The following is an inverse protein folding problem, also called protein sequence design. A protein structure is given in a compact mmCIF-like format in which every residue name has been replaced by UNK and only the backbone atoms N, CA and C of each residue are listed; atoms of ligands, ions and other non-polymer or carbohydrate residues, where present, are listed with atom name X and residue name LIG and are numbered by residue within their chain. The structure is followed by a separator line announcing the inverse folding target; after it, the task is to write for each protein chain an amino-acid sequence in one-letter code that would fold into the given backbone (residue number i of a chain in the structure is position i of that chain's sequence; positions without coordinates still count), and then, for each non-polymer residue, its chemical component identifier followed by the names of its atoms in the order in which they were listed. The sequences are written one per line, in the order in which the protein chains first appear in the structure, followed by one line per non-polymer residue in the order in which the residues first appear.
data_IF_217415898667
#
_entry.id   IF_217415898667
#
_cell.length_a   1.000
_cell.length_b   1.000
_cell.length_c   1.000
_cell.angle_alpha   90.00
_cell.angle_beta   90.00
_cell.angle_gamma   90.00
#
_symmetry.space_group_name_H-M   'P 1'
#
loop_
_entity.id
_entity.type
_entity.pdbx_description
1 polymer ?
#
# COMPACT_ATOMS: atom_id res chain seq x y z
N UNK A 1 -4.23 13.25 -11.64
CA UNK A 1 -5.40 12.16 -11.40
C UNK A 1 -5.68 12.26 -10.40
N UNK A 2 -6.56 11.58 -9.30
CA UNK A 2 -6.93 11.95 -8.21
C UNK A 2 -5.99 10.16 -7.88
N UNK A 3 -6.44 10.22 -6.13
CA UNK A 3 -5.80 9.32 -5.55
C UNK A 3 -6.80 7.85 -5.77
N UNK A 4 -8.57 8.31 -5.69
CA UNK A 4 -9.41 8.01 -6.32
C UNK A 4 -9.51 6.94 -7.67
N UNK A 5 -9.24 8.14 -8.08
CA UNK A 5 -8.49 8.07 -9.81
C UNK A 5 -7.66 6.84 -9.81
N UNK A 6 -6.45 6.76 -9.13
CA UNK A 6 -5.44 5.82 -9.14
C UNK A 6 -6.10 4.34 -8.97
N UNK A 7 -6.95 4.30 -7.95
CA UNK A 7 -7.20 3.45 -7.78
C UNK A 7 -8.57 2.46 -8.42
N UNK A 8 -9.69 3.27 -9.13
CA UNK A 8 -10.29 3.09 -10.66
C UNK A 8 -9.55 2.47 -11.59
N UNK A 9 -8.08 3.60 -12.18
CA UNK A 9 -6.66 2.85 -13.00
C UNK A 9 -6.70 1.57 -12.96
N UNK A 10 -6.20 1.32 -11.34
CA UNK A 10 -5.77 0.09 -11.41
C UNK A 10 -6.53 -1.36 -11.26
N UNK A 11 -7.93 -0.64 -10.91
CA UNK A 11 -9.10 -1.96 -11.01
C UNK A 11 -9.18 -2.02 -12.36
N UNK A 12 -8.99 -0.90 -13.75
CA UNK A 12 -9.86 -1.13 -14.73
C UNK A 12 -8.09 -2.39 -15.36
N UNK A 13 -7.22 -2.25 -14.87
CA UNK A 13 -5.77 -2.98 -15.19
C UNK A 13 -6.12 -4.37 -14.99
N UNK A 14 -6.78 -4.86 -15.89
CA UNK A 14 -7.10 -6.68 -15.64
C UNK A 14 -5.76 -7.61 -16.17
N UNK A 15 -5.31 -8.08 -14.63
CA UNK A 15 -4.36 -9.42 -14.77
C UNK A 15 -5.30 -10.95 -15.77
N UNK A 16 -4.50 -11.39 -16.20
CA UNK A 16 -4.72 -12.54 -16.71
C UNK A 16 -3.51 -14.14 -16.42
N UNK A 17 -4.22 -14.72 -15.46
CA UNK A 17 -3.07 -15.47 -15.38
C UNK A 17 -3.65 -17.27 -16.23
N UNK A 18 -3.20 -17.46 -17.57
CA UNK A 18 -3.08 -18.34 -18.15
C UNK A 18 -2.67 -19.53 -17.88
N UNK A 19 -3.13 -21.07 -17.23
CA UNK A 19 -3.03 -22.33 -16.79
C UNK A 19 -2.85 -23.46 -18.00
N UNK A 20 -1.48 -23.41 -18.03
CA UNK A 20 -0.87 -24.16 -19.33
C UNK A 20 -1.32 -25.74 -18.70
N UNK A 21 -1.50 -26.48 -19.64
CA UNK A 21 -1.42 -28.46 -19.55
C UNK A 21 -2.34 -28.07 -17.91
N UNK A 22 -2.85 -27.35 -17.61
CA UNK A 22 -3.21 -27.78 -16.09
C UNK A 22 -4.66 -28.45 -16.49
N UNK A 23 -5.19 -29.20 -15.20
CA UNK A 23 -6.51 -30.15 -14.81
C UNK A 23 -7.54 -28.98 -14.71
N UNK A 24 -8.83 -28.64 -15.01
CA UNK A 24 -9.74 -28.18 -15.02
C UNK A 24 -10.17 -27.54 -13.42
N UNK A 25 -10.03 -28.84 -12.20
CA UNK A 25 -10.39 -28.98 -11.21
C UNK A 25 -9.56 -27.80 -10.49
N UNK A 26 -7.99 -27.81 -10.57
CA UNK A 26 -7.02 -27.32 -10.52
C UNK A 26 -7.18 -25.64 -10.61
N UNK A 27 -7.75 -25.55 -12.16
CA UNK A 27 -7.97 -23.99 -12.43
C UNK A 27 -9.11 -23.47 -12.05
N UNK A 28 -10.57 -24.36 -11.09
CA UNK A 28 -11.65 -23.95 -10.59
C UNK A 28 -10.94 -23.19 -8.96
N UNK A 29 -9.96 -24.36 -8.47
CA UNK A 29 -9.25 -23.79 -7.03
C UNK A 29 -8.53 -22.78 -7.04
N UNK A 30 -7.95 -22.75 -8.22
CA UNK A 30 -6.94 -21.03 -8.77
C UNK A 30 -8.17 -20.16 -8.69
N UNK A 31 -9.31 -20.08 -9.25
CA UNK A 31 -10.38 -18.96 -9.84
C UNK A 31 -10.49 -18.71 -8.38
N UNK A 32 -10.85 -19.47 -7.43
CA UNK A 32 -11.36 -19.47 -6.20
C UNK A 32 -10.39 -18.44 -4.89
N UNK A 33 -9.20 -19.15 -5.16
CA UNK A 33 -8.20 -18.71 -4.29
C UNK A 33 -7.86 -17.19 -4.86
N UNK A 34 -8.02 -16.77 -5.92
CA UNK A 34 -7.76 -15.61 -6.16
C UNK A 34 -8.50 -14.51 -6.53
N UNK A 35 -9.88 -14.93 -6.74
CA UNK A 35 -11.54 -14.01 -6.50
C UNK A 35 -11.12 -12.56 -6.44
N UNK A 36 -10.94 -12.25 -4.96
CA UNK A 36 -10.43 -11.08 -4.52
C UNK A 36 -9.35 -10.36 -4.88
N UNK A 37 -8.60 -11.02 -5.88
CA UNK A 37 -7.57 -10.51 -6.18
C UNK A 37 -7.17 -9.78 -7.52
N UNK A 38 -8.67 -9.72 -8.20
CA UNK A 38 -9.08 -9.16 -9.46
C UNK A 38 -8.07 -10.24 -10.81
N UNK A 39 -8.08 -11.15 -10.39
CA UNK A 39 -7.01 -11.61 -11.41
C UNK A 39 -8.14 -12.82 -12.55
N UNK A 40 -7.81 -12.68 -13.65
CA UNK A 40 -8.61 -13.72 -14.71
C UNK A 40 -8.02 -14.89 -15.10
N UNK A 41 -8.49 -16.04 -14.60
CA UNK A 41 -7.97 -17.42 -14.79
C UNK A 41 -8.12 -17.61 -16.26
N UNK A 42 -7.71 -18.64 -17.33
CA UNK A 42 -7.98 -18.43 -18.58
C UNK A 42 -7.00 -20.03 -18.72
N UNK A 43 -7.68 -21.31 -19.30
CA UNK A 43 -6.83 -22.29 -19.49
C UNK A 43 -5.98 -21.78 -20.93
N UNK A 44 -5.36 -23.01 -21.13
CA UNK A 44 -4.25 -23.30 -22.46
C UNK A 44 -4.04 -24.79 -22.63
N UNK A 45 -3.74 -25.61 -23.32
CA UNK A 45 -3.48 -26.32 -23.80
C UNK A 45 -2.13 -26.48 -24.99
N UNK A 46 -0.97 -26.47 -24.55
CA UNK A 46 0.10 -27.00 -25.34
C UNK A 46 0.50 -28.54 -25.76
N UNK A 47 1.24 -28.73 -26.99
CA UNK A 47 0.82 -29.87 -27.42
C UNK A 47 2.76 -30.52 -26.90
N UNK A 48 3.41 -29.22 -26.63
CA UNK A 48 4.92 -30.01 -26.16
C UNK A 48 4.82 -29.28 -24.79
N UNK A 49 5.98 -30.26 -24.10
CA UNK A 49 6.23 -29.64 -22.73
C UNK A 49 6.82 -27.81 -22.52
N UNK A 50 6.64 -27.92 -21.51
CA UNK A 50 6.33 -28.60 -20.11
C UNK A 50 5.13 -28.85 -20.13
N UNK A 51 5.21 -29.69 -18.80
CA UNK A 51 4.03 -30.15 -17.93
C UNK A 51 3.32 -29.47 -17.24
N UNK A 52 2.74 -28.32 -17.35
CA UNK A 52 2.08 -27.33 -15.92
C UNK A 52 2.81 -26.17 -15.58
N UNK A 53 2.53 -25.19 -15.77
CA UNK A 53 2.96 -23.81 -15.75
C UNK A 53 1.87 -22.95 -15.98
N UNK A 54 1.82 -22.12 -15.00
CA UNK A 54 1.45 -21.09 -15.24
C UNK A 54 2.21 -19.52 -15.99
N UNK A 55 1.08 -18.66 -16.54
CA UNK A 55 1.57 -17.30 -17.27
C UNK A 55 0.88 -16.49 -16.71
N UNK A 56 1.32 -15.13 -16.16
CA UNK A 56 1.05 -14.50 -15.66
C UNK A 56 1.10 -13.06 -16.83
N UNK A 57 0.11 -12.58 -16.95
CA UNK A 57 0.05 -11.59 -18.45
C UNK A 57 -0.36 -10.11 -17.77
N UNK A 58 -0.59 -9.21 -18.35
CA UNK A 58 -0.78 -7.55 -17.92
C UNK A 58 -1.27 -7.64 -19.10
N UNK A 59 -2.37 -6.50 -19.84
CA UNK A 59 -3.06 -6.36 -21.30
C UNK A 59 -1.97 -7.13 -22.14
N UNK A 60 -2.37 -8.55 -21.74
CA UNK A 60 -1.60 -9.31 -23.64
C UNK A 60 -0.31 -9.39 -23.05
N UNK A 61 0.67 -8.23 -22.30
CA UNK A 61 2.04 -8.64 -22.29
C UNK A 61 2.13 -9.51 -21.34
N UNK A 62 3.67 -10.53 -21.77
CA UNK A 62 3.94 -10.90 -20.77
C UNK A 62 4.52 -10.53 -19.79
N UNK A 63 4.27 -11.06 -18.39
CA UNK A 63 4.74 -10.50 -17.10
C UNK A 63 5.68 -11.61 -16.75
N UNK A 64 5.53 -12.50 -16.24
CA UNK A 64 6.13 -14.13 -15.86
C UNK A 64 5.59 -15.56 -16.30
N UNK A 65 6.50 -16.20 -16.20
CA UNK A 65 5.69 -17.43 -16.00
C UNK A 65 6.14 -18.56 -14.66
N UNK A 66 5.71 -19.46 -14.19
CA UNK A 66 5.54 -19.55 -12.64
C UNK A 66 5.04 -21.02 -12.88
N UNK A 67 5.84 -21.55 -11.68
CA UNK A 67 5.46 -23.23 -11.10
C UNK A 67 3.76 -23.57 -10.58
N UNK A 68 3.07 -24.22 -10.94
CA UNK A 68 1.85 -24.35 -10.20
C UNK A 68 1.75 -24.59 -9.62
N UNK A 69 3.00 -25.26 -8.71
CA UNK A 69 3.44 -26.37 -7.39
C UNK A 69 3.40 -24.19 -6.24
N UNK A 70 3.88 -23.80 -7.07
CA UNK A 70 4.42 -22.14 -6.17
C UNK A 70 3.24 -21.42 -5.91
N UNK A 71 1.70 -21.61 -6.79
CA UNK A 71 1.01 -21.03 -6.58
C UNK A 71 -0.61 -21.56 -6.41
N UNK A 72 -0.69 -22.79 -6.32
CA UNK A 72 -2.09 -23.46 -5.94
C UNK A 72 -1.83 -24.24 -4.24
N UNK A 73 -2.91 -23.53 -3.35
CA UNK A 73 -3.13 -24.29 -2.62
C UNK A 73 -4.23 -24.58 -2.64
N UNK A 74 -4.18 -26.24 -2.12
CA UNK A 74 -5.04 -27.26 -1.99
C UNK A 74 -6.32 -26.67 -0.85
N UNK A 75 -7.49 -26.87 -0.96
CA UNK A 75 -8.54 -26.20 -0.08
C UNK A 75 -8.74 -27.07 1.60
N UNK A 76 -7.80 -28.15 1.60
CA UNK A 76 -7.38 -29.07 2.61
C UNK A 76 -6.39 -29.14 3.33
N UNK A 77 -5.35 -27.79 2.76
CA UNK A 77 -3.85 -27.03 3.41
C UNK A 77 -4.25 -26.88 4.74
N UNK A 78 -3.75 -27.19 5.90
CA UNK A 78 -4.59 -26.27 7.09
C UNK A 78 -3.46 -25.12 6.84
N UNK A 79 -3.76 -23.82 7.06
CA UNK A 79 -3.23 -22.40 6.83
C UNK A 79 -2.03 -22.77 7.85
N UNK A 80 -0.68 -22.43 7.18
CA UNK A 80 0.61 -22.69 7.71
C UNK A 80 0.44 -21.22 8.55
N UNK A 81 0.21 -21.42 10.40
CA UNK A 81 0.71 -20.94 11.46
C UNK A 81 1.71 -20.45 11.51
N UNK A 82 2.39 -19.67 10.70
CA UNK A 82 3.82 -19.30 10.68
C UNK A 82 3.69 -17.60 10.30
N UNK A 83 3.91 -16.51 11.60
CA UNK A 83 3.82 -15.73 11.70
C UNK A 83 4.59 -15.25 10.34
N UNK A 84 3.95 -14.44 9.02
CA UNK A 84 4.65 -13.52 8.09
C UNK A 84 3.88 -14.29 7.27
N UNK A 85 3.28 -13.92 6.04
CA UNK A 85 2.67 -14.44 4.75
C UNK A 85 3.54 -14.69 4.16
N UNK A 86 3.83 -15.88 4.09
CA UNK A 86 5.12 -17.00 2.92
C UNK A 86 4.37 -16.42 1.66
N UNK A 87 5.22 -15.37 1.33
CA UNK A 87 4.96 -14.84 -0.09
C UNK A 87 5.19 -16.20 -1.33
N UNK A 88 3.87 -16.65 -1.85
CA UNK A 88 4.40 -17.17 -3.13
C UNK A 88 5.19 -16.05 -3.81
N UNK A 89 6.53 -16.66 -3.99
CA UNK A 89 7.25 -15.88 -5.17
C UNK A 89 6.50 -15.31 -6.78
N UNK A 90 5.32 -15.59 -6.76
CA UNK A 90 4.74 -14.97 -7.93
C UNK A 90 3.93 -13.81 -7.10
N UNK A 91 3.38 -13.92 -6.16
CA UNK A 91 2.87 -12.57 -5.79
C UNK A 91 3.71 -11.81 -5.54
N UNK A 92 5.30 -11.82 -5.55
CA UNK A 92 6.36 -10.99 -5.99
C UNK A 92 6.29 -10.05 -7.58
N UNK A 93 5.39 -11.03 -8.12
CA UNK A 93 5.45 -10.37 -9.17
C UNK A 93 3.65 -9.85 -9.74
N UNK A 94 2.94 -10.20 -9.23
CA UNK A 94 2.29 -9.18 -8.59
C UNK A 94 2.33 -8.19 -7.91
N UNK A 95 2.92 -7.23 -8.43
CA UNK A 95 3.48 -5.89 -8.39
C UNK A 95 2.10 -4.73 -8.33
N UNK A 96 0.70 -5.46 -8.23
CA UNK A 96 -0.21 -4.69 -7.87
C UNK A 96 -1.05 -6.04 -7.65
N UNK A 97 -1.48 -6.08 -6.02
CA UNK A 97 -2.63 -6.40 -5.59
C UNK A 97 -4.03 -5.93 -5.38
N UNK A 98 -4.95 -5.64 -6.04
CA UNK A 98 -6.19 -4.78 -5.97
C UNK A 98 -6.71 -6.54 -4.86
N UNK A 99 -7.44 -5.05 -3.57
CA UNK A 99 -8.64 -5.80 -2.78
C UNK A 99 -10.00 -5.06 -2.95
N UNK A 100 -10.80 -5.59 -2.99
CA UNK A 100 -11.74 -5.24 -2.63
C UNK A 100 -12.91 -5.19 -1.66
N UNK A 101 -11.99 -5.90 -0.42
CA UNK A 101 -13.07 -5.99 0.78
C UNK A 101 -11.54 -6.23 2.27
N UNK A 102 -11.13 -4.96 2.44
CA UNK A 102 -10.24 -5.35 3.29
C UNK A 102 -11.25 -4.57 5.22
N UNK A 103 -10.79 -5.38 5.85
CA UNK A 103 -11.24 -4.90 7.41
C UNK A 103 -10.32 -3.88 7.75
N UNK A 104 -10.45 -3.14 8.61
CA UNK A 104 -9.25 -2.73 9.12
C UNK A 104 -8.05 -3.11 9.71
N UNK A 105 -8.51 -4.25 10.56
CA UNK A 105 -7.65 -5.10 10.97
C UNK A 105 -6.45 -5.08 9.71
N UNK A 106 -7.42 -5.58 8.34
CA UNK A 106 -6.16 -6.29 7.35
C UNK A 106 -5.31 -4.87 7.19
N UNK A 107 -5.84 -3.96 6.78
CA UNK A 107 -5.25 -2.42 6.20
C UNK A 107 -4.32 -2.11 7.22
N UNK A 108 -4.29 -2.23 8.58
CA UNK A 108 -3.09 -2.51 9.64
C UNK A 108 -1.91 -3.32 9.40
N UNK A 109 -2.50 -4.18 9.01
CA UNK A 109 -0.92 -5.29 9.17
C UNK A 109 -0.49 -4.97 7.80
N UNK A 110 -1.21 -4.57 6.79
CA UNK A 110 -0.85 -4.56 5.81
C UNK A 110 -0.09 -3.01 5.53
N UNK A 111 -0.40 -1.92 6.56
CA UNK A 111 0.45 -0.68 6.66
C UNK A 111 1.96 -0.73 7.92
N UNK A 112 1.37 -1.94 8.51
CA UNK A 112 2.82 -2.37 9.41
C UNK A 112 3.86 -2.82 8.48
N UNK A 113 3.68 -3.94 7.47
CA UNK A 113 4.52 -4.42 7.04
C UNK A 113 5.30 -3.62 5.93
N UNK A 114 4.90 -2.51 5.26
CA UNK A 114 5.53 -1.41 4.75
C UNK A 114 6.48 -0.43 5.75
N UNK A 115 5.84 0.06 6.56
CA UNK A 115 6.40 0.53 8.24
C UNK A 115 7.49 -0.36 8.19
N UNK A 116 7.76 -1.27 8.67
CA UNK A 116 8.75 -1.93 8.97
C UNK A 116 10.18 -2.52 7.40
N UNK A 117 9.59 -2.81 6.55
CA UNK A 117 10.35 -2.13 5.55
C UNK A 117 11.42 -1.08 5.70
N UNK A 118 10.57 -0.15 6.11
CA UNK A 118 10.96 1.65 5.61
C UNK A 118 12.13 1.39 6.94
N UNK A 119 11.27 1.23 8.18
CA UNK A 119 12.13 1.26 9.54
C UNK A 119 13.71 0.22 9.54
N UNK A 120 13.41 -0.79 8.96
CA UNK A 120 14.70 -1.58 8.36
C UNK A 120 15.80 -1.42 7.62
N UNK A 121 15.50 -0.43 6.56
CA UNK A 121 16.11 0.19 5.37
C UNK A 121 16.75 1.68 6.46
N UNK A 122 16.15 2.10 7.01
CA UNK A 122 16.28 3.43 7.68
C UNK A 122 16.60 4.79 6.74
N UNK A 123 16.52 4.67 5.83
CA UNK A 123 16.64 5.67 4.42
C UNK A 123 15.36 6.03 4.02
N UNK A 124 15.20 7.31 2.90
CA UNK A 124 14.41 7.76 1.99
C UNK A 124 13.14 8.27 2.53
N UNK A 125 11.72 8.08 1.90
CA UNK A 125 10.97 8.72 2.54
C UNK A 125 9.83 8.02 2.54
N UNK A 126 8.85 8.27 3.82
CA UNK A 126 7.81 7.27 3.73
C UNK A 126 6.39 8.55 4.53
N UNK A 127 5.32 8.12 3.92
CA UNK A 127 4.45 8.65 3.63
C UNK A 127 2.75 8.02 3.55
N UNK A 128 2.30 8.56 5.11
CA UNK A 128 1.20 7.39 5.20
C UNK A 128 0.36 8.57 5.97
N UNK A 129 -0.88 8.21 5.32
CA UNK A 129 -2.37 9.05 5.09
C UNK A 129 -3.64 8.26 6.29
N UNK A 130 -3.49 8.87 7.22
CA UNK A 130 -4.63 8.77 8.43
C UNK A 130 -5.95 8.80 8.41
N UNK A 131 -6.63 9.68 7.20
CA UNK A 131 -7.11 10.23 6.92
C UNK A 131 -8.09 11.23 8.32
N UNK A 132 -8.00 10.95 9.19
CA UNK A 132 -7.94 11.82 10.58
C UNK A 132 -6.93 12.01 11.77
N UNK A 133 -7.03 13.41 12.26
CA UNK A 133 -6.10 13.30 13.37
C UNK A 133 -6.19 12.82 14.48
N UNK A 134 -7.30 12.45 14.46
CA UNK A 134 -7.68 11.37 16.03
C UNK A 134 -7.19 10.17 15.82
N UNK A 135 -6.94 9.62 14.15
CA UNK A 135 -6.54 7.81 14.11
C UNK A 135 -4.88 8.47 14.29
N UNK A 136 -4.13 9.33 13.90
CA UNK A 136 -2.74 9.85 13.89
C UNK A 136 -2.44 9.66 15.22
N UNK A 137 -3.33 10.10 16.43
CA UNK A 137 -3.16 10.53 17.44
C UNK A 137 -2.84 9.23 18.33
N UNK A 138 -3.27 7.70 17.55
CA UNK A 138 -3.24 6.40 18.57
C UNK A 138 -2.01 6.35 17.74
N UNK A 139 -1.63 6.57 16.76
CA UNK A 139 0.13 6.00 16.06
C UNK A 139 1.06 7.20 16.23
N UNK A 140 0.78 8.14 16.96
CA UNK A 140 1.92 9.29 16.95
C UNK A 140 2.94 8.61 17.71
N UNK A 141 2.97 7.54 18.55
CA UNK A 141 4.37 7.55 19.42
C UNK A 141 5.05 6.58 18.51
N UNK A 142 4.43 5.35 17.33
CA UNK A 142 5.09 4.45 16.39
C UNK A 142 5.77 5.39 15.54
N UNK A 143 4.89 6.47 14.80
CA UNK A 143 5.79 7.45 13.45
C UNK A 143 6.88 8.32 14.22
N UNK A 144 6.78 8.70 15.60
CA UNK A 144 7.64 9.55 16.06
C UNK A 144 8.95 8.72 16.11
N UNK A 145 8.79 7.43 16.23
CA UNK A 145 9.54 6.41 16.58
C UNK A 145 10.22 5.93 15.35
N UNK A 146 9.41 5.90 14.12
CA UNK A 146 9.80 5.88 12.61
C UNK A 146 10.77 7.29 12.03
N UNK A 147 10.64 8.56 12.49
CA UNK A 147 11.31 9.26 12.28
C UNK A 147 12.87 9.41 13.50
N UNK A 148 12.67 8.38 14.51
CA UNK A 148 14.34 9.12 15.08
C UNK A 148 15.48 8.84 13.73
N UNK A 149 14.91 8.00 13.17
CA UNK A 149 16.11 7.54 11.97
C UNK A 149 16.35 9.14 10.77
N UNK A 150 17.91 9.20 11.55
CA UNK A 150 18.09 10.70 10.71
C UNK A 150 17.96 10.78 8.95
N UNK A 151 18.38 9.40 8.94
CA UNK A 151 18.32 9.27 6.89
C UNK A 151 16.76 8.71 6.08
N UNK A 152 15.31 8.64 7.27
CA UNK A 152 14.12 8.23 6.71
C UNK A 152 13.40 9.72 7.31
N UNK A 153 12.82 10.00 6.01
CA UNK A 153 11.88 11.17 6.32
C UNK A 153 10.47 10.81 6.30
N UNK A 154 9.85 11.00 7.27
CA UNK A 154 8.53 10.49 7.61
C UNK A 154 7.48 11.89 7.17
N UNK A 155 6.40 11.23 6.51
CA UNK A 155 5.34 12.09 6.15
C UNK A 155 3.74 11.59 6.53
N UNK A 156 3.25 12.25 7.19
CA UNK A 156 2.23 11.91 7.45
C UNK A 156 0.77 12.94 7.50
N UNK A 157 -0.49 12.51 6.74
CA UNK A 157 -1.01 13.25 6.07
C UNK A 157 -2.56 13.21 6.83
N UNK A 158 -3.14 14.03 7.17
CA UNK A 158 -4.59 13.64 8.32
C UNK A 158 -5.20 15.25 8.15
N UNK A 159 -7.13 14.98 7.97
CA UNK A 159 -7.63 16.08 8.59
C UNK A 159 -8.31 16.39 9.72
N UNK A 160 -8.52 17.32 10.04
CA UNK A 160 -9.17 18.29 10.85
C UNK A 160 -10.44 18.01 11.31
N UNK A 161 -11.02 17.03 11.59
CA UNK A 161 -12.54 16.89 11.29
C UNK A 161 -13.19 17.38 12.97
N UNK A 162 -12.69 17.92 13.94
CA UNK A 162 -12.94 18.53 14.71
C UNK A 162 -12.85 20.52 14.51
N UNK A 163 -13.80 21.08 15.08
CA UNK A 163 -13.80 22.91 15.13
C UNK A 163 -12.44 23.23 16.08
N UNK A 164 -12.17 22.28 17.15
CA UNK A 164 -10.89 22.08 17.94
C UNK A 164 -10.20 20.98 17.85
N UNK A 165 -9.46 21.02 16.38
CA UNK A 165 -8.76 19.95 16.54
C UNK A 165 -7.46 19.28 17.46
N UNK A 166 -6.96 18.06 17.85
CA UNK A 166 -5.76 18.01 18.83
C UNK A 166 -4.93 17.94 17.55
N UNK A 167 -3.73 18.24 17.38
CA UNK A 167 -2.81 18.37 16.76
C UNK A 167 -1.94 17.28 17.60
N UNK A 168 -1.62 16.15 17.14
CA UNK A 168 -0.52 15.32 17.68
C UNK A 168 0.53 15.72 17.87
N UNK A 169 1.86 15.07 18.85
CA UNK A 169 3.42 15.40 19.28
C UNK A 169 3.68 15.10 18.18
N UNK A 170 4.25 15.78 16.78
CA UNK A 170 5.29 15.59 15.71
C UNK A 170 6.74 15.97 15.57
N UNK A 171 7.44 15.47 16.89
CA UNK A 171 9.07 16.14 17.19
C UNK A 171 9.50 15.44 15.61
N UNK A 172 9.28 14.40 15.23
CA UNK A 172 10.01 13.20 14.77
C UNK A 172 9.40 12.78 13.15
N UNK A 173 8.32 13.67 12.59
CA UNK A 173 7.68 13.63 11.42
C UNK A 173 6.95 14.73 11.06
N UNK A 174 6.75 14.79 10.15
CA UNK A 174 6.23 16.11 9.31
C UNK A 174 4.50 15.89 8.80
N UNK A 175 3.70 16.34 9.74
CA UNK A 175 2.60 16.66 9.48
C UNK A 175 1.75 17.26 8.61
N UNK A 176 0.88 17.27 7.35
CA UNK A 176 0.42 17.62 6.41
C UNK A 176 -1.22 17.98 7.23
N UNK A 177 -1.62 18.91 7.41
CA UNK A 177 -2.86 18.95 7.73
C UNK A 177 -3.59 19.36 6.55
N UNK A 178 -4.75 18.15 6.36
CA UNK A 178 -5.39 18.56 5.13
C UNK A 178 -6.60 18.72 5.11
N UNK A 179 -7.23 19.67 4.57
CA UNK A 179 -8.91 19.67 4.61
C UNK A 179 -9.95 18.47 3.63
N UNK A 180 -8.84 18.29 2.72
CA UNK A 180 -9.48 17.81 1.25
C UNK A 180 -10.34 16.32 2.12
N UNK A 181 -11.48 16.40 1.20
CA UNK A 181 -12.18 14.70 1.35
C UNK A 181 -11.24 13.71 0.69
N UNK A 182 -10.67 14.04 -0.13
CA UNK A 182 -9.46 13.21 -0.84
C UNK A 182 -9.31 12.23 0.71
N UNK A 183 -8.65 13.24 1.33
CA UNK A 183 -7.39 12.97 2.28
C UNK A 183 -7.93 11.69 3.18
N UNK A 184 -9.29 12.65 3.61
CA UNK A 184 -10.14 12.54 4.87
C UNK A 184 -10.61 11.24 4.54
N UNK A 185 -11.08 10.25 3.33
CA UNK A 185 -11.47 9.42 2.72
C UNK A 185 -10.69 8.11 2.33
N UNK A 186 -8.96 8.36 2.40
CA UNK A 186 -7.95 7.54 2.15
C UNK A 186 -7.28 7.07 3.13
N UNK A 187 -6.82 5.71 3.04
CA UNK A 187 -5.35 5.67 3.68
C UNK A 187 -4.69 4.85 2.79
N UNK A 188 -3.35 5.66 3.21
CA UNK A 188 -2.42 5.15 2.06
C UNK A 188 -1.01 4.94 3.23
N UNK A 189 -0.26 3.79 2.87
CA UNK A 189 1.27 4.49 3.11
C UNK A 189 1.95 3.77 2.05
N UNK A 190 3.05 4.51 1.90
CA UNK A 190 4.15 4.62 0.25
C UNK A 190 5.66 4.56 0.70
N UNK A 191 6.39 4.22 0.39
CA UNK A 191 7.70 3.68 0.79
C UNK A 191 8.33 4.04 -0.62
N UNK A 192 9.11 5.16 -0.82
CA UNK A 192 10.15 5.09 -1.72
C UNK A 192 11.49 4.41 -1.96
N UNK A 193 11.66 3.76 -0.99
CA UNK A 193 12.66 2.46 -1.53
C UNK A 193 14.39 3.24 -1.07
N UNK A 194 14.17 4.41 -0.85
CA UNK A 194 15.66 5.39 -1.23
C UNK A 194 16.08 4.84 -2.36
N UNK A 195 15.55 4.96 -3.92
CA UNK A 195 16.33 5.01 -5.04
C UNK A 195 16.05 3.35 -5.20
N UNK A 196 16.14 2.99 -4.56
CA UNK A 196 16.04 1.22 -4.74
C UNK A 196 14.57 0.81 -5.24
N UNK A 197 14.30 0.47 -6.43
CA UNK A 197 13.31 -0.06 -7.30
C UNK A 197 12.53 -1.11 -6.12
N UNK A 198 13.22 -2.36 -6.11
CA UNK A 198 12.92 -3.26 -5.19
C UNK A 198 12.13 -3.43 -3.56
N UNK A 199 12.54 -2.34 -3.06
CA UNK A 199 12.38 -1.78 -2.11
C UNK A 199 11.25 -0.97 -1.60
N UNK A 200 11.21 -0.40 -3.25
CA UNK A 200 9.52 0.37 -3.29
C UNK A 200 8.13 -0.41 -2.79
N UNK A 201 7.55 0.27 -1.92
CA UNK A 201 6.09 -0.42 -2.09
C UNK A 201 5.01 0.83 -1.03
N UNK A 202 3.50 0.21 -1.94
CA UNK A 202 2.38 1.78 -1.51
C UNK A 202 1.31 0.43 -1.23
N UNK A 203 0.81 0.98 -0.39
CA UNK A 203 -1.25 0.71 0.23
C UNK A 203 -1.69 2.08 0.06
N UNK A 204 -2.44 1.75 -1.12
CA UNK A 204 -3.73 2.55 -1.10
C UNK A 204 -5.20 2.02 -1.08
N UNK A 205 -5.65 2.52 -0.07
CA UNK A 205 -6.98 2.58 0.39
C UNK A 205 -8.52 3.70 0.04
N UNK A 206 -9.72 3.22 -0.12
CA UNK A 206 -10.74 4.27 0.22
C UNK A 206 -11.73 3.55 0.98
N UNK A 207 -12.02 3.94 1.69
CA UNK A 207 -13.20 3.70 2.45
C UNK A 207 -14.19 3.59 1.94
N UNK A 208 -15.14 2.78 1.33
CA UNK A 208 -16.75 2.68 1.14
C UNK A 208 -17.55 1.55 1.64
N UNK A 209 -18.55 2.37 1.97
CA UNK A 209 -19.44 1.44 3.25
C UNK A 209 -19.16 1.87 4.53
N UNK A 210 -19.47 0.84 4.98
CA UNK A 210 -19.48 0.90 7.00
C UNK A 210 -18.29 0.09 7.47
N UNK A 211 -16.86 0.72 7.19
CA UNK A 211 -15.47 0.41 7.33
C UNK A 211 -15.08 -0.75 6.82
N UNK A 212 -15.44 -0.79 5.22
CA UNK A 212 -14.87 -1.80 4.17
C UNK A 212 -14.28 -0.92 3.48
N UNK A 213 -12.52 -1.28 3.28
CA UNK A 213 -11.66 -0.86 2.28
C UNK A 213 -11.07 -1.23 1.26
N UNK A 214 -11.68 -0.56 -0.15
CA UNK A 214 -11.18 -1.19 -1.34
C UNK A 214 -9.94 -0.27 -1.82
N UNK A 215 -9.32 -1.21 -2.53
CA UNK A 215 -7.73 -0.66 -2.77
C UNK A 215 -6.88 -1.30 -3.33
N UNK A 216 -5.72 -1.04 -3.26
CA UNK A 216 -4.31 -1.75 -3.63
C UNK A 216 -3.10 -1.78 -2.80
N UNK A 217 -2.66 -2.93 -2.86
CA UNK A 217 -1.27 -2.71 -2.21
C UNK A 217 -0.12 -3.11 -3.75
N UNK A 218 0.81 -2.25 -3.71
CA UNK A 218 1.60 -2.41 -4.94
C UNK A 218 3.35 -2.25 -4.46
N UNK A 219 3.90 -3.00 -4.78
CA UNK A 219 5.58 -3.05 -4.99
C UNK A 219 5.91 -2.64 -6.48
N UNK A 220 4.71 -1.84 -7.78
CA UNK A 220 5.55 -1.02 -8.50
C UNK A 220 5.92 -0.20 -8.39
N UNK A 221 7.69 0.09 -9.16
CA UNK A 221 8.44 1.11 -8.73
C UNK A 221 7.60 2.11 -9.93
N UNK A 222 6.88 2.71 -10.88
CA UNK A 222 6.00 3.53 -11.06
C UNK A 222 5.09 3.99 -10.10
N UNK A 223 3.89 2.96 -10.09
CA UNK A 223 2.82 3.22 -9.43
C UNK A 223 3.35 4.31 -7.79
N UNK A 224 4.13 3.28 -7.27
CA UNK A 224 4.58 4.24 -5.96
C UNK A 224 5.18 5.66 -6.24
N UNK A 225 6.01 5.84 -7.21
CA UNK A 225 6.40 7.04 -7.52
C UNK A 225 5.35 8.07 -8.14
N UNK A 226 4.44 7.56 -8.84
CA UNK A 226 3.37 8.21 -9.14
C UNK A 226 2.39 8.89 -8.17
N UNK A 227 2.08 8.02 -6.99
CA UNK A 227 1.66 8.06 -6.02
C UNK A 227 2.08 9.08 -5.19
N UNK A 228 3.64 9.22 -3.93
CA UNK A 228 4.46 10.00 -3.67
C UNK A 228 4.25 11.12 -4.56
N UNK A 229 4.58 11.20 -6.12
CA UNK A 229 4.92 12.48 -6.64
C UNK A 229 3.57 13.36 -6.62
N UNK A 230 2.21 12.72 -6.67
CA UNK A 230 1.16 13.13 -6.49
C UNK A 230 0.64 14.01 -4.83
N UNK A 231 1.03 13.23 -3.94
CA UNK A 231 1.32 13.07 -2.99
C UNK A 231 1.92 14.75 -2.83
N UNK A 232 2.90 14.56 -2.58
CA UNK A 232 4.14 15.96 -2.61
C UNK A 232 3.55 17.26 -3.25
N UNK A 233 3.29 17.07 -4.66
CA UNK A 233 2.47 17.55 -5.47
C UNK A 233 1.73 18.75 -5.56
N UNK A 234 0.22 17.54 -4.11
CA UNK A 234 -1.05 18.77 -4.12
C UNK A 234 -0.79 18.85 -2.51
N UNK A 235 -0.40 17.93 -1.68
CA UNK A 235 -0.13 18.49 -0.14
C UNK A 235 1.28 18.24 0.16
N UNK A 236 2.04 18.42 -0.39
CA UNK A 236 3.37 18.57 0.04
C UNK A 236 3.84 20.29 0.57
N UNK A 237 2.75 21.29 0.56
CA UNK A 237 3.14 22.73 1.32
C UNK A 237 2.69 22.65 2.79
N UNK A 238 3.60 22.25 3.45
CA UNK A 238 3.67 22.43 4.89
C UNK A 238 3.22 23.51 5.45
N UNK A 239 1.80 24.22 5.72
CA UNK A 239 1.82 25.68 5.92
C UNK A 239 2.69 26.08 7.28
N UNK A 240 3.78 27.02 6.96
CA UNK A 240 3.94 27.60 8.53
C UNK A 240 3.93 27.32 8.91
N UNK A 241 4.03 26.82 10.41
CA UNK A 241 3.52 27.31 11.57
C UNK A 241 3.59 28.53 12.11
N UNK A 242 2.93 29.05 12.57
CA UNK A 242 3.11 30.82 12.87
C UNK A 242 4.48 30.80 14.27
N UNK A 243 5.68 31.44 13.52
CA UNK A 243 6.47 31.32 14.36
C UNK A 243 6.28 31.93 15.44
N UNK A 244 6.27 31.58 16.37
CA UNK A 244 6.12 31.97 17.94
C UNK A 244 7.09 32.76 18.06
N UNK A 245 6.75 34.42 17.71
CA UNK A 245 7.20 35.17 17.79
C UNK A 245 7.64 35.19 19.31
N UNK A 246 9.16 35.15 19.58
CA UNK A 246 9.89 35.36 20.38
C UNK A 246 10.05 36.97 21.15
N UNK A 247 9.22 38.11 21.55
CA UNK A 247 9.27 39.01 21.08
C UNK A 247 10.11 39.43 23.20
N UNK A 248 11.36 38.81 22.58
CA UNK A 248 12.17 39.39 23.76
C UNK A 248 12.25 40.92 23.85
N UNK A 249 11.30 41.69 24.48
CA UNK A 249 11.23 42.83 24.96
C UNK A 249 12.17 42.85 26.32
N UNK A 250 13.43 43.01 25.98
CA UNK A 250 14.50 43.68 27.18
C UNK A 250 13.65 44.90 27.55
N UNK A 251 13.31 45.34 29.02
CA UNK A 251 13.12 46.35 29.47
C UNK A 251 14.12 45.71 31.11
N UNK A 252 14.87 47.52 30.59
CA UNK A 252 16.18 47.35 31.62
C UNK A 252 15.90 47.79 32.82
N UNK A 253 16.67 48.05 34.31
CA UNK A 253 16.92 48.65 35.24
C UNK A 253 15.59 48.79 36.37
#
# INVERSE_FOLDING_TARGET
MSLRGLIADIEARTMTLTAVNTPESVVDDLRDQYEDRHLTVETRSLPEEPEQFAILSREDAFVTAVSLDDIYQPPDAEPATETGVERSPVLDHLDETLFTSYSIEDMFMASREIEDRAWRIGSGELHAGFQTLSVLEGQTDAYNQLGEHTSLSVHTYAAPVSETPIIPDHDNFTLHIEHDEEIQKTWFVAYDGDGVDENMCALLAEERGDRDFYGFWTYDAKTVEYLIGYLKSNYGDVEPSPDIDADGDSHTV
#
